data_IF_938297997681
#
_entry.id   IF_938297997681
#
_cell.length_a   1.000
_cell.length_b   1.000
_cell.length_c   1.000
_cell.angle_alpha   90.00
_cell.angle_beta   90.00
_cell.angle_gamma   90.00
#
_symmetry.space_group_name_H-M   'P 1'
#
loop_
_entity.id
_entity.type
_entity.pdbx_description
1 polymer ?
#
# COMPACT_ATOMS: atom_id res chain seq x y z
N UNK A 1 -4.99 13.71 -9.42
CA UNK A 1 -5.07 12.76 -8.31
C UNK A 1 -4.01 11.85 -9.52
N UNK A 2 -3.08 10.84 -8.82
CA UNK A 2 -2.17 9.73 -9.08
C UNK A 2 -2.75 8.46 -8.87
N UNK A 3 -3.58 7.69 -9.95
CA UNK A 3 -4.10 6.24 -9.32
C UNK A 3 -4.23 5.26 -10.31
N UNK A 4 -3.33 4.55 -11.02
CA UNK A 4 -3.35 3.33 -11.94
C UNK A 4 -2.82 4.33 -13.33
N UNK A 5 -1.74 5.72 -13.23
CA UNK A 5 -1.68 6.43 -13.72
C UNK A 5 0.02 6.80 -13.15
N UNK A 6 1.33 7.35 -14.53
CA UNK A 6 2.63 7.45 -14.34
C UNK A 6 2.54 9.28 -14.72
N UNK A 7 2.87 9.60 -13.82
CA UNK A 7 3.83 11.02 -14.39
C UNK A 7 5.69 11.02 -14.49
N UNK A 8 5.59 11.80 -15.26
CA UNK A 8 7.21 11.85 -15.55
C UNK A 8 7.65 13.17 -15.37
N UNK A 9 8.87 13.15 -14.40
CA UNK A 9 9.50 14.53 -14.31
C UNK A 9 11.28 14.28 -14.01
N UNK A 10 11.40 15.57 -15.13
CA UNK A 10 13.33 15.31 -15.20
C UNK A 10 13.17 13.38 -15.73
N UNK A 11 13.96 12.79 -15.05
CA UNK A 11 14.81 11.40 -15.29
C UNK A 11 13.93 10.70 -14.33
N UNK A 12 13.06 11.15 -13.65
CA UNK A 12 12.20 9.78 -12.41
C UNK A 12 10.62 9.92 -13.06
N UNK A 13 10.44 8.78 -13.22
CA UNK A 13 9.38 8.25 -13.58
C UNK A 13 8.17 8.01 -12.13
N UNK A 14 7.40 8.77 -12.18
CA UNK A 14 6.36 8.14 -10.32
C UNK A 14 5.53 7.43 -11.09
N UNK A 15 5.21 6.55 -10.73
CA UNK A 15 4.03 5.18 -10.88
C UNK A 15 3.02 5.62 -9.61
N UNK A 16 2.02 5.74 -9.51
CA UNK A 16 1.03 6.07 -8.10
C UNK A 16 -0.34 4.91 -8.44
N UNK A 17 -0.64 4.13 -7.49
CA UNK A 17 -1.85 3.95 -7.50
C UNK A 17 -2.51 3.73 -6.05
N UNK A 18 -3.81 3.34 -5.29
CA UNK A 18 -4.45 3.25 -3.88
C UNK A 18 -4.05 2.05 -3.83
N UNK A 19 -3.56 1.06 -4.85
CA UNK A 19 -2.97 -0.76 -4.30
C UNK A 19 -3.92 -1.20 -3.82
N UNK A 20 -5.10 -0.66 -2.64
CA UNK A 20 -6.30 -1.18 -2.63
C UNK A 20 -5.21 -2.74 -1.39
N UNK A 21 -6.15 -3.93 -1.07
CA UNK A 21 -5.41 -4.86 -0.68
C UNK A 21 -6.32 -6.44 -1.37
N UNK A 22 -5.28 -7.44 -1.37
CA UNK A 22 -5.78 -8.62 -1.37
C UNK A 22 -6.14 -9.30 -0.16
N UNK A 23 -5.97 -9.23 1.49
CA UNK A 23 -6.52 -9.71 1.91
C UNK A 23 -5.68 -10.93 2.34
N UNK A 24 -4.20 -11.37 1.86
CA UNK A 24 -3.93 -12.34 1.79
C UNK A 24 -2.63 -12.62 2.69
N UNK A 25 -2.14 -11.52 3.18
CA UNK A 25 -0.83 -11.20 4.32
C UNK A 25 0.17 -12.28 3.66
N UNK A 26 0.19 -13.24 4.60
CA UNK A 26 1.09 -14.21 4.13
C UNK A 26 0.39 -16.10 3.99
N UNK A 27 -0.49 -15.58 4.24
CA UNK A 27 -1.53 -17.04 3.27
C UNK A 27 -1.59 -17.54 4.45
N UNK A 28 -1.40 -17.20 6.16
CA UNK A 28 -1.85 -18.17 7.08
C UNK A 28 -3.19 -18.57 7.18
N UNK A 29 -4.10 -17.87 7.02
CA UNK A 29 -5.11 -17.26 6.81
C UNK A 29 -6.05 -17.59 5.63
N UNK A 30 -7.23 -17.95 5.48
CA UNK A 30 -8.09 -17.88 4.41
C UNK A 30 -8.36 -16.37 4.47
N UNK A 31 -8.58 -16.46 3.09
CA UNK A 31 -8.66 -15.18 2.11
C UNK A 31 -10.20 -14.66 2.57
N UNK A 32 -11.10 -16.00 1.54
CA UNK A 32 -12.77 -15.53 2.10
C UNK A 32 -12.99 -14.90 3.89
N UNK A 33 -12.05 -15.87 4.76
CA UNK A 33 -12.63 -15.83 6.77
C UNK A 33 -12.21 -14.08 5.93
N UNK A 34 -10.94 -13.91 6.00
CA UNK A 34 -10.27 -12.31 6.66
C UNK A 34 -11.13 -11.44 6.43
N UNK A 35 -11.75 -11.59 4.88
CA UNK A 35 -13.00 -10.33 3.94
C UNK A 35 -13.89 -10.71 4.57
N UNK A 36 -14.70 -11.51 5.32
CA UNK A 36 -16.22 -11.45 5.91
C UNK A 36 -15.76 -10.75 7.25
N UNK A 37 -14.04 -10.84 8.22
CA UNK A 37 -13.91 -10.30 9.23
C UNK A 37 -13.98 -8.79 8.84
N UNK A 38 -13.31 -8.25 7.78
CA UNK A 38 -12.57 -7.53 7.58
C UNK A 38 -14.07 -6.18 7.53
N UNK A 39 -14.98 -7.06 6.14
CA UNK A 39 -16.01 -6.15 6.21
C UNK A 39 -17.06 -5.39 6.67
N UNK A 40 -17.01 -6.40 8.46
CA UNK A 40 -17.76 -6.20 9.51
C UNK A 40 -17.26 -4.75 10.29
N UNK A 41 -15.47 -4.85 10.13
CA UNK A 41 -14.70 -3.92 11.25
C UNK A 41 -14.74 -2.44 10.68
N UNK A 42 -13.96 -2.68 9.22
CA UNK A 42 -13.83 -1.43 8.65
C UNK A 42 -14.52 -0.60 8.45
N UNK A 43 -13.99 0.81 9.09
CA UNK A 43 -15.08 2.50 7.90
C UNK A 43 -15.19 2.01 6.82
N UNK A 44 -14.22 1.83 6.11
CA UNK A 44 -14.23 1.89 4.63
C UNK A 44 -15.62 1.29 4.18
N UNK A 45 -16.00 -0.11 4.68
CA UNK A 45 -16.92 -0.76 4.34
C UNK A 45 -18.56 -0.33 4.79
N UNK A 46 -18.32 0.79 5.78
CA UNK A 46 -19.65 1.01 6.09
C UNK A 46 -19.86 2.35 5.44
N UNK A 47 -18.67 2.90 5.08
CA UNK A 47 -19.05 4.69 4.89
C UNK A 47 -18.75 5.02 3.35
N UNK A 48 -18.04 4.22 3.04
CA UNK A 48 -17.61 4.63 1.37
C UNK A 48 -18.75 4.15 0.25
N UNK A 49 -19.07 4.62 -0.41
CA UNK A 49 -20.07 4.54 -1.29
C UNK A 49 -18.99 4.09 -2.53
N UNK A 50 -19.75 3.20 -3.45
CA UNK A 50 -19.25 2.67 -4.57
C UNK A 50 -20.00 2.33 -5.71
N UNK A 51 -20.17 3.46 -6.93
CA UNK A 51 -21.09 3.89 -7.64
C UNK A 51 -22.38 3.78 -7.25
N UNK A 52 -23.51 3.78 -7.88
CA UNK A 52 -24.80 2.87 -7.74
C UNK A 52 -25.35 1.82 -6.88
N UNK A 53 -24.49 0.86 -7.03
CA UNK A 53 -24.45 -0.66 -6.18
C UNK A 53 -23.97 -0.33 -4.81
N UNK A 54 -24.12 0.65 -3.70
CA UNK A 54 -24.28 0.67 -2.70
C UNK A 54 -22.93 1.08 -1.89
N UNK A 55 -22.92 0.45 -0.61
CA UNK A 55 -21.70 0.23 0.13
C UNK A 55 -20.13 -0.27 -1.01
N UNK A 56 -19.23 0.04 -0.59
CA UNK A 56 -17.78 -0.15 -1.04
C UNK A 56 -17.33 -1.68 -0.09
N UNK A 57 -17.59 -2.79 -0.62
CA UNK A 57 -17.09 -4.34 -0.31
C UNK A 57 -15.98 -4.35 0.10
N UNK A 58 -15.48 -5.52 0.61
CA UNK A 58 -13.98 -6.06 0.61
C UNK A 58 -13.81 -6.69 -0.82
N UNK A 59 -15.21 -6.94 -1.35
CA UNK A 59 -14.75 -7.71 -2.82
C UNK A 59 -14.39 -6.56 -3.81
N UNK A 60 -14.88 -5.29 -3.74
CA UNK A 60 -14.71 -3.89 -4.54
C UNK A 60 -13.17 -4.01 -4.05
N UNK A 61 -12.81 -3.96 -2.79
CA UNK A 61 -11.22 -3.72 -2.83
C UNK A 61 -10.58 -4.42 -2.79
N UNK A 62 -10.83 -5.54 -3.75
CA UNK A 62 -9.81 -7.01 -4.03
C UNK A 62 -9.85 -6.70 -5.30
N UNK A 63 -11.31 -6.45 -6.25
CA UNK A 63 -10.67 -6.38 -7.26
C UNK A 63 -10.01 -5.08 -7.91
N UNK A 64 -10.25 -3.93 -7.25
CA UNK A 64 -9.34 -2.54 -7.22
C UNK A 64 -7.80 -2.96 -7.22
N UNK A 65 -7.65 -3.85 -5.79
CA UNK A 65 -6.35 -4.36 -5.77
C UNK A 65 -5.63 -5.10 -6.93
N UNK A 66 -6.48 -6.17 -7.67
CA UNK A 66 -6.00 -6.99 -8.77
C UNK A 66 -5.51 -6.40 -10.08
N UNK A 67 -6.52 -5.00 -10.02
CA UNK A 67 -6.16 -3.74 -11.03
C UNK A 67 -5.43 -2.86 -10.89
N UNK A 68 -4.92 -2.67 -9.73
CA UNK A 68 -4.11 -1.86 -9.40
C UNK A 68 -2.24 -2.55 -9.36
N UNK A 69 -2.72 -3.93 -9.15
CA UNK A 69 -1.01 -4.90 -8.66
C UNK A 69 -0.69 -5.23 -10.41
N UNK A 70 -1.83 -5.82 -11.29
CA UNK A 70 -1.95 -5.49 -12.80
C UNK A 70 -0.91 -4.20 -13.30
N UNK A 71 -1.69 -3.40 -13.16
CA UNK A 71 -1.03 -2.11 -13.65
C UNK A 71 0.74 -2.17 -13.26
N UNK A 72 0.93 -2.22 -11.64
CA UNK A 72 2.14 -1.81 -11.34
C UNK A 72 2.78 -2.82 -12.04
N UNK A 73 2.58 -4.25 -12.09
CA UNK A 73 3.15 -5.15 -12.96
C UNK A 73 3.06 -4.82 -14.10
N UNK A 74 2.25 -4.42 -15.04
CA UNK A 74 2.70 -3.64 -16.28
C UNK A 74 3.90 -2.68 -16.73
N UNK A 75 3.68 -2.00 -15.60
CA UNK A 75 4.52 -0.29 -15.92
C UNK A 75 5.93 -1.07 -15.38
N UNK A 76 5.87 -1.52 -14.12
CA UNK A 76 7.39 -2.01 -13.44
C UNK A 76 8.40 -2.87 -14.33
N UNK A 77 7.56 -3.76 -15.49
CA UNK A 77 7.92 -3.86 -16.48
C UNK A 77 8.99 -3.70 -18.07
N UNK A 78 8.22 -2.45 -17.73
CA UNK A 78 8.87 -1.39 -19.01
C UNK A 78 10.02 -0.92 -18.97
N UNK A 79 10.77 -1.37 -19.56
CA UNK A 79 12.34 -0.37 -19.93
C UNK A 79 12.01 1.25 -19.15
N UNK A 80 13.17 1.72 -18.23
CA UNK A 80 13.84 2.98 -17.90
C UNK A 80 14.78 3.28 -18.03
N UNK A 81 15.30 4.10 -18.07
CA UNK A 81 16.91 4.42 -18.03
C UNK A 81 17.18 5.89 -16.68
N UNK A 82 15.84 6.06 -16.00
CA UNK A 82 16.18 6.46 -14.79
C UNK A 82 15.68 6.02 -13.76
N UNK A 83 15.33 7.03 -12.92
CA UNK A 83 14.75 6.31 -11.66
C UNK A 83 13.19 6.12 -11.37
N UNK A 84 12.98 4.74 -11.14
CA UNK A 84 11.42 4.34 -10.96
C UNK A 84 11.04 4.88 -9.12
N UNK A 85 9.79 5.46 -9.02
CA UNK A 85 9.36 5.87 -7.51
C UNK A 85 7.96 5.11 -7.59
N UNK A 86 7.61 4.59 -7.12
CA UNK A 86 6.26 4.01 -6.95
C UNK A 86 5.68 4.80 -5.15
N UNK A 87 4.38 5.18 -5.73
CA UNK A 87 3.62 5.50 -4.42
C UNK A 87 2.10 4.99 -4.50
N UNK A 88 2.23 4.32 -2.95
CA UNK A 88 0.89 3.81 -2.91
C UNK A 88 0.24 4.35 -1.46
N UNK A 89 -1.20 3.53 -1.54
CA UNK A 89 -1.67 4.34 0.00
C UNK A 89 -1.70 2.92 1.01
N UNK A 90 -1.82 1.65 0.48
CA UNK A 90 -2.06 -0.04 1.36
C UNK A 90 -0.52 0.12 1.32
N UNK A 91 0.05 -0.81 2.08
CA UNK A 91 1.42 -1.04 2.06
C UNK A 91 1.88 -2.16 1.22
N UNK A 92 3.27 -2.43 0.64
CA UNK A 92 3.24 -3.46 -0.44
C UNK A 92 4.42 -4.78 0.28
N UNK A 93 4.52 -4.87 1.33
CA UNK A 93 5.05 -5.64 2.43
C UNK A 93 4.81 -6.05 3.68
N UNK A 94 4.54 -7.25 4.34
CA UNK A 94 4.73 -7.07 5.59
C UNK A 94 5.33 -6.66 6.83
N UNK A 95 6.90 -6.18 6.38
CA UNK A 95 7.32 -5.53 6.89
C UNK A 95 7.64 -4.02 7.41
N UNK A 96 6.35 -3.62 6.97
CA UNK A 96 5.12 -2.70 7.10
C UNK A 96 4.61 -2.49 8.06
N UNK A 97 4.47 -3.37 8.70
CA UNK A 97 3.48 -3.71 10.08
C UNK A 97 3.51 -3.06 10.94
N UNK A 98 2.72 -2.56 11.75
CA UNK A 98 2.96 -1.35 12.66
C UNK A 98 3.37 -2.21 13.67
N UNK A 99 5.06 -1.96 14.53
CA UNK A 99 5.13 -2.86 15.41
C UNK A 99 4.57 -3.27 16.75
N UNK A 100 3.24 -2.34 17.37
CA UNK A 100 3.09 -2.39 18.55
C UNK A 100 1.68 -3.33 18.07
N UNK A 101 1.19 -3.72 16.75
CA UNK A 101 -0.05 -4.56 16.40
C UNK A 101 0.58 -5.94 15.98
N UNK A 102 -0.57 -7.02 16.01
CA UNK A 102 -0.54 -8.68 15.71
C UNK A 102 -0.27 -8.45 14.11
N UNK A 103 0.15 -9.52 13.47
CA UNK A 103 0.24 -9.47 12.01
C UNK A 103 -1.27 -10.59 11.93
N UNK A 104 -2.28 -10.16 12.55
CA UNK A 104 -3.83 -10.94 12.45
C UNK A 104 -4.42 -10.84 11.63
N UNK A 105 -5.40 -11.66 11.52
CA UNK A 105 -6.42 -11.40 9.97
C UNK A 105 -7.00 -9.55 9.69
N UNK A 106 -7.10 -8.72 10.70
CA UNK A 106 -7.37 -7.44 10.32
C UNK A 106 -5.81 -6.95 9.53
N UNK A 107 -5.31 -6.74 10.07
CA UNK A 107 -3.48 -6.53 9.17
C UNK A 107 -3.41 -6.48 7.81
N UNK A 108 -4.70 -7.51 7.28
CA UNK A 108 -4.31 -8.27 5.65
C UNK A 108 -5.74 -7.05 5.24
N UNK A 109 -6.31 -6.35 6.00
CA UNK A 109 -6.71 -4.98 5.41
C UNK A 109 -5.51 -3.76 4.96
N UNK A 110 -4.66 -3.83 5.29
CA UNK A 110 -3.95 -2.50 5.37
C UNK A 110 -2.56 -2.95 4.49
N UNK A 111 -1.98 -4.40 4.62
CA UNK A 111 -0.55 -5.00 3.93
C UNK A 111 -1.18 -6.20 2.79
N UNK A 112 -0.74 -6.40 1.78
CA UNK A 112 -0.09 -7.21 0.83
C UNK A 112 1.25 -7.45 0.57
N UNK A 113 1.03 -8.47 0.33
CA UNK A 113 3.15 -9.23 0.34
C UNK A 113 3.05 -8.55 -1.41
N UNK A 114 3.48 -7.75 -1.70
CA UNK A 114 3.97 -7.66 -3.51
C UNK A 114 5.36 -7.25 -3.53
N UNK A 115 6.55 -8.04 -2.45
CA UNK A 115 7.96 -7.67 -2.62
C UNK A 115 8.55 -7.56 -4.20
N UNK A 116 7.73 -8.55 -4.80
CA UNK A 116 8.28 -9.12 -6.15
C UNK A 116 8.30 -8.00 -7.22
N UNK A 117 7.07 -7.34 -6.74
CA UNK A 117 6.76 -6.09 -7.69
C UNK A 117 7.96 -4.43 -6.94
N UNK A 118 8.18 -4.39 -5.35
CA UNK A 118 8.96 -3.66 -4.85
C UNK A 118 10.03 -3.58 -5.21
N UNK A 119 11.13 -4.88 -5.43
CA UNK A 119 12.17 -5.28 -5.87
C UNK A 119 12.55 -4.38 -7.08
N UNK A 120 11.66 -4.22 -8.10
CA UNK A 120 12.26 -3.60 -9.33
C UNK A 120 11.69 -1.99 -9.35
N UNK A 121 11.80 -1.23 -8.24
CA UNK A 121 11.63 0.61 -7.97
C UNK A 121 13.22 0.56 -7.39
N UNK A 122 12.98 2.07 -7.58
CA UNK A 122 14.31 2.64 -7.04
C UNK A 122 14.04 3.83 -5.32
N UNK A 123 12.13 3.53 -5.43
CA UNK A 123 12.06 3.97 -4.19
C UNK A 123 10.74 3.78 -4.23
N UNK A 124 10.26 3.38 -2.99
CA UNK A 124 8.70 3.09 -3.06
C UNK A 124 7.94 3.68 -1.55
N UNK A 125 6.96 4.30 -1.79
CA UNK A 125 6.32 5.39 -1.21
C UNK A 125 5.23 4.67 -0.32
N UNK A 126 4.58 4.91 0.97
CA UNK A 126 3.31 4.21 1.43
C UNK A 126 2.84 4.44 2.63
N UNK A 127 1.28 4.53 3.02
CA UNK A 127 0.95 5.27 4.28
C UNK A 127 -0.15 3.49 4.59
N UNK A 128 -1.00 4.49 5.26
CA UNK A 128 -2.22 3.52 5.91
C UNK A 128 -2.47 2.83 7.21
N UNK A 129 -1.16 2.12 7.14
CA UNK A 129 -0.57 1.39 8.43
C UNK A 129 -0.34 2.35 9.75
N UNK A 130 0.22 3.55 9.94
CA UNK A 130 0.41 4.46 10.77
C UNK A 130 1.74 4.19 11.63
N UNK A 131 2.74 3.55 10.62
CA UNK A 131 3.77 3.05 11.05
C UNK A 131 5.02 3.53 10.37
N UNK A 132 6.13 4.55 10.47
CA UNK A 132 7.19 4.97 9.85
C UNK A 132 8.24 3.80 9.68
N UNK A 133 8.80 3.77 8.71
CA UNK A 133 9.95 2.66 8.40
C UNK A 133 10.62 2.79 7.45
N UNK A 134 11.90 2.69 7.60
CA UNK A 134 12.92 3.08 6.21
C UNK A 134 13.42 1.51 6.46
N UNK A 135 13.69 0.76 4.84
CA UNK A 135 14.15 -0.22 4.90
C UNK A 135 14.57 -0.47 3.69
N UNK A 136 15.13 -1.82 3.04
CA UNK A 136 15.29 -2.21 1.72
C UNK A 136 14.85 -3.40 1.03
N UNK A 137 14.16 -3.30 0.18
CA UNK A 137 13.52 -4.86 -0.43
C UNK A 137 14.76 -4.93 -1.73
N UNK A 138 15.73 -5.47 -2.10
CA UNK A 138 16.58 -5.45 -3.02
C UNK A 138 17.16 -4.07 -3.68
N UNK A 139 16.78 -3.84 -4.26
CA UNK A 139 17.05 -2.18 -4.72
C UNK A 139 16.46 -1.07 -4.30
N UNK A 140 15.29 -1.45 -3.97
CA UNK A 140 14.27 -0.89 -3.16
C UNK A 140 14.43 -0.41 -2.34
N UNK A 141 14.58 1.48 -1.89
CA UNK A 141 13.82 1.82 -0.33
C UNK A 141 12.60 1.81 -0.30
N UNK A 142 12.04 1.29 0.67
CA UNK A 142 10.14 1.21 0.99
C UNK A 142 10.37 2.55 2.19
N UNK A 143 9.54 3.46 2.33
CA UNK A 143 9.63 4.65 3.63
C UNK A 143 8.70 5.23 3.29
N UNK A 144 7.93 5.40 4.68
CA UNK A 144 6.30 5.98 5.12
C UNK A 144 6.85 7.03 6.17
N UNK A 145 6.09 7.78 6.08
CA UNK A 145 6.10 9.22 6.74
C UNK A 145 4.92 9.61 7.19
N UNK A 146 3.79 8.97 8.03
CA UNK A 146 2.49 9.14 8.33
C UNK A 146 2.56 9.84 9.45
N UNK A 147 1.76 10.37 9.70
CA UNK A 147 1.19 11.58 10.67
C UNK A 147 0.43 10.62 11.62
N UNK A 148 -0.55 9.64 11.32
CA UNK A 148 -1.42 8.97 12.33
C UNK A 148 -2.47 9.62 12.78
N UNK A 149 -3.51 9.47 13.92
CA UNK A 149 -4.30 9.93 15.03
C UNK A 149 -3.82 11.20 16.19
N UNK A 150 -3.97 12.10 16.23
CA UNK A 150 -4.08 12.78 17.40
C UNK A 150 -3.70 12.13 18.51
N UNK A 151 -4.50 10.92 19.10
CA UNK A 151 -4.20 10.12 20.12
C UNK A 151 -3.77 8.93 19.76
N UNK A 152 -3.04 8.29 18.57
CA UNK A 152 -2.46 7.05 18.38
C UNK A 152 -1.02 7.70 18.78
N UNK A 153 -0.63 6.20 19.19
CA UNK A 153 1.40 6.12 18.96
C UNK A 153 1.42 5.61 17.89
N UNK A 154 2.04 6.88 16.76
CA UNK A 154 2.73 6.48 16.04
C UNK A 154 4.46 6.06 16.48
N UNK A 155 5.26 4.69 16.25
CA UNK A 155 6.29 4.48 17.03
C UNK A 155 7.52 5.34 16.97
N UNK A 156 7.40 5.73 14.97
CA UNK A 156 8.68 6.89 14.54
C UNK A 156 8.19 7.60 14.23
N UNK A 157 8.25 9.25 14.72
CA UNK A 157 6.97 10.09 14.91
C UNK A 157 7.24 10.71 13.30
N UNK A 158 6.21 11.09 13.29
CA UNK A 158 5.61 12.03 11.52
C UNK A 158 7.15 13.23 11.61
N UNK A 159 7.73 13.07 10.51
CA UNK A 159 8.49 14.38 10.20
C UNK A 159 8.15 15.60 8.86
N UNK A 160 7.89 16.52 9.33
CA UNK A 160 7.19 17.42 8.58
C UNK A 160 7.91 17.67 7.56
N UNK A 161 9.45 17.68 7.60
CA UNK A 161 10.55 18.21 6.84
C UNK A 161 11.29 17.12 6.32
N UNK A 162 10.62 16.45 6.34
CA UNK A 162 11.11 15.20 5.75
C UNK A 162 11.64 15.07 4.25
N UNK A 163 13.35 15.13 3.91
CA UNK A 163 13.38 15.30 2.29
C UNK A 163 13.78 13.53 1.75
N UNK A 164 13.59 13.27 1.06
CA UNK A 164 13.70 11.62 0.38
C UNK A 164 14.42 12.18 -0.72
N UNK A 165 15.79 11.58 -0.91
CA UNK A 165 17.04 11.48 -2.13
C UNK A 165 16.49 9.77 -2.51
N UNK A 166 16.55 10.39 -4.15
CA UNK A 166 16.59 9.40 -5.18
C UNK A 166 17.73 9.48 -6.19
#
# INVERSE_FOLDING_TARGET
FLNNDVFYYQDVRFIGTTLWTDYKLDGRYNQSDVMNIVENILSDHRYIKFGTDGFFTTQHALMLHNTARNFLQEELNKTWEGKTVVITHHAPSLQCAHPDYQLDQIAGAFISDCEELVAKADLWLYGHTHANVDFQIGKCRVVSNQLGYERERVPVAFRPELIIEI
#
